data_IF_431649720266
#
_entry.id   IF_431649720266
#
_cell.length_a   1.000
_cell.length_b   1.000
_cell.length_c   1.000
_cell.angle_alpha   90.00
_cell.angle_beta   90.00
_cell.angle_gamma   90.00
#
_symmetry.space_group_name_H-M   'P 1'
#
loop_
_entity.id
_entity.type
_entity.pdbx_description
1 polymer ?
#
# COMPACT_ATOMS: atom_id res chain seq x y z
N UNK A 1 18.19 1.54 10.96
CA UNK A 1 18.15 1.58 8.91
C UNK A 1 16.98 0.65 8.88
N UNK A 2 15.82 0.88 8.74
CA UNK A 2 14.61 0.67 7.97
C UNK A 2 15.15 -0.35 6.96
N UNK A 3 14.37 -1.28 6.65
CA UNK A 3 14.30 -2.47 5.28
C UNK A 3 13.44 -1.78 4.36
N UNK A 4 14.02 -1.37 3.29
CA UNK A 4 12.89 -1.13 2.34
C UNK A 4 11.40 -1.34 2.20
N UNK A 5 11.49 -2.41 2.59
CA UNK A 5 9.91 -2.97 2.10
C UNK A 5 9.00 -2.14 3.41
N UNK A 6 9.48 -1.95 5.00
CA UNK A 6 9.36 -1.35 5.55
C UNK A 6 9.09 0.15 5.64
N UNK A 7 9.92 0.77 4.80
CA UNK A 7 9.47 2.13 4.10
C UNK A 7 8.32 2.35 3.05
N UNK A 8 7.91 1.06 2.37
CA UNK A 8 7.30 1.23 1.23
C UNK A 8 5.69 1.09 1.97
N UNK A 9 6.26 0.00 3.05
CA UNK A 9 4.82 -0.10 3.83
C UNK A 9 4.06 0.87 4.38
N UNK A 10 5.09 1.66 5.47
CA UNK A 10 4.82 3.42 5.86
C UNK A 10 4.31 4.05 5.21
N UNK A 11 4.74 4.41 3.95
CA UNK A 11 4.51 5.19 2.45
C UNK A 11 2.99 4.71 2.12
N UNK A 12 2.22 3.26 2.14
CA UNK A 12 1.33 2.86 1.49
C UNK A 12 0.33 3.67 3.05
N UNK A 13 0.21 3.04 4.14
CA UNK A 13 -0.73 3.40 5.23
C UNK A 13 -0.96 4.46 5.09
N UNK A 14 0.28 5.85 5.07
CA UNK A 14 0.23 6.99 5.11
C UNK A 14 -0.80 7.59 3.22
N UNK A 15 -0.50 6.94 2.70
CA UNK A 15 -1.53 7.37 1.51
C UNK A 15 -2.88 6.88 1.76
N UNK A 16 -3.21 5.59 2.33
CA UNK A 16 -4.33 5.43 2.74
C UNK A 16 -5.20 6.48 4.04
N UNK A 17 -4.25 7.11 4.61
CA UNK A 17 -4.55 7.86 5.75
C UNK A 17 -4.82 9.30 4.81
N UNK A 18 -3.87 9.82 3.78
CA UNK A 18 -4.25 11.05 2.92
C UNK A 18 -5.46 10.64 2.11
N UNK A 19 -5.47 9.53 1.32
CA UNK A 19 -6.93 9.85 0.59
C UNK A 19 -8.65 9.59 1.33
N UNK A 20 -7.86 8.57 2.66
CA UNK A 20 -9.17 8.79 3.65
C UNK A 20 -9.67 10.63 3.97
N UNK A 21 -8.61 11.52 4.20
CA UNK A 21 -8.54 12.38 4.85
C UNK A 21 -9.21 13.21 3.53
N UNK A 22 -8.95 12.89 1.85
CA UNK A 22 -9.24 13.81 0.82
C UNK A 22 -10.76 13.42 0.14
N UNK A 23 -11.50 12.35 1.02
CA UNK A 23 -12.45 11.52 1.03
C UNK A 23 -12.73 11.36 -0.24
N UNK A 24 -11.56 10.38 -0.70
CA UNK A 24 -11.57 9.78 -2.16
C UNK A 24 -12.31 8.41 -1.92
N UNK A 25 -13.35 8.53 -2.67
CA UNK A 25 -13.96 6.69 -2.13
C UNK A 25 -13.72 5.90 -2.93
N UNK A 26 -12.65 5.95 -4.40
CA UNK A 26 -12.29 5.25 -5.08
C UNK A 26 -11.02 5.77 -5.66
N UNK A 27 -10.04 4.44 -4.99
CA UNK A 27 -8.63 4.55 -4.68
C UNK A 27 -7.74 3.63 -6.05
N UNK A 28 -6.72 3.65 -6.94
CA UNK A 28 -6.32 3.17 -7.55
C UNK A 28 -4.60 3.62 -7.04
N UNK A 29 -4.11 2.47 -5.90
CA UNK A 29 -2.19 2.99 -5.61
C UNK A 29 -1.35 2.08 -6.32
N UNK A 30 -0.15 2.91 -6.80
CA UNK A 30 0.77 2.29 -7.90
C UNK A 30 1.90 2.72 -7.03
N UNK A 31 2.95 1.33 -6.95
CA UNK A 31 3.65 0.99 -6.35
C UNK A 31 4.93 0.13 -6.91
N UNK A 32 6.26 0.39 -7.03
CA UNK A 32 7.41 -0.25 -7.89
C UNK A 32 7.85 -1.57 -6.60
N UNK A 33 7.54 -1.51 -5.31
CA UNK A 33 7.78 -2.70 -4.68
C UNK A 33 6.54 -3.60 -5.17
N UNK A 34 7.05 -4.65 -5.83
CA UNK A 34 6.53 -6.17 -5.79
C UNK A 34 6.47 -6.72 -4.62
N UNK A 35 6.92 -6.32 -3.86
CA UNK A 35 7.06 -7.38 -2.15
C UNK A 35 5.57 -6.85 -1.57
N UNK A 36 5.40 -5.29 -1.57
CA UNK A 36 4.46 -4.98 -1.11
C UNK A 36 2.92 -4.73 -1.48
N UNK A 37 2.89 -4.77 -3.43
CA UNK A 37 1.98 -5.40 -4.13
C UNK A 37 1.12 -6.36 -3.64
N UNK A 38 2.15 -7.59 -3.52
CA UNK A 38 1.74 -8.72 -3.34
C UNK A 38 1.41 -9.58 -1.88
N UNK A 39 1.67 -8.79 -0.87
CA UNK A 39 1.43 -8.16 0.68
C UNK A 39 0.38 -7.95 0.65
N UNK A 40 -0.38 -6.86 -0.16
CA UNK A 40 -2.01 -5.86 -0.17
C UNK A 40 -2.49 -7.04 -0.76
N UNK A 41 -2.16 -7.24 -1.65
CA UNK A 41 -3.16 -8.49 -2.61
C UNK A 41 -3.66 -9.78 -1.91
N UNK A 42 -2.50 -10.44 -1.34
CA UNK A 42 -2.56 -11.92 -0.50
C UNK A 42 -2.70 -11.50 0.68
N UNK A 43 -3.08 -10.40 1.82
CA UNK A 43 -3.26 -10.11 3.03
C UNK A 43 -3.85 -11.11 3.73
N UNK A 44 -4.73 -11.61 3.34
CA UNK A 44 -5.31 -13.24 3.67
C UNK A 44 -4.37 -14.75 3.79
N UNK A 45 -3.38 -14.22 3.38
CA UNK A 45 -2.14 -15.61 3.16
C UNK A 45 -0.96 -15.24 3.59
N UNK A 46 -0.75 -14.02 3.95
CA UNK A 46 0.54 -13.29 4.45
C UNK A 46 0.82 -13.70 6.28
N UNK A 47 1.73 -14.49 6.61
CA UNK A 47 1.97 -14.84 8.08
C UNK A 47 3.32 -13.73 8.57
N UNK A 48 4.19 -12.84 7.23
CA UNK A 48 5.21 -12.57 7.85
C UNK A 48 4.58 -10.96 8.94
N UNK A 49 5.54 -10.84 9.74
CA UNK A 49 5.04 -9.63 10.51
C UNK A 49 4.98 -8.17 9.47
N UNK A 50 5.36 -8.02 8.78
CA UNK A 50 5.21 -6.98 7.58
C UNK A 50 3.33 -7.17 6.94
N UNK A 51 3.11 -8.73 6.70
CA UNK A 51 2.21 -9.11 6.12
C UNK A 51 1.34 -8.48 7.34
N UNK A 52 1.17 -8.89 8.33
CA UNK A 52 0.13 -8.60 9.06
C UNK A 52 -0.17 -6.96 9.65
N UNK A 53 1.40 -6.38 9.28
CA UNK A 53 1.19 -5.15 9.48
C UNK A 53 0.28 -4.37 8.41
N UNK A 54 0.37 -4.97 7.16
CA UNK A 54 -0.17 -4.64 6.15
C UNK A 54 -1.58 -4.71 6.02
N UNK A 55 -1.88 -6.13 6.67
CA UNK A 55 -3.26 -6.45 6.69
C UNK A 55 -4.08 -5.37 7.99
N UNK A 56 -3.52 -4.71 8.86
CA UNK A 56 -4.04 -3.97 9.65
C UNK A 56 -4.46 -2.76 8.82
N UNK A 57 -3.23 -2.28 8.26
CA UNK A 57 -3.13 -1.32 7.41
C UNK A 57 -4.69 -1.67 6.45
N UNK A 58 -4.45 -2.20 5.55
CA UNK A 58 -5.90 -2.54 5.04
C UNK A 58 -7.30 -2.84 5.19
N UNK A 59 -7.55 -2.56 6.78
CA UNK A 59 -8.68 -2.74 7.63
C UNK A 59 -9.27 -1.08 7.42
N UNK A 60 -8.04 -0.44 6.63
CA UNK A 60 -9.02 0.79 6.02
C UNK A 60 -9.49 1.17 4.70
N UNK A 61 -9.32 0.09 4.10
CA UNK A 61 -10.55 -0.47 2.92
C UNK A 61 -11.74 0.19 2.63
N UNK A 62 -12.53 -0.66 4.46
CA UNK A 62 -13.87 -0.78 4.52
C UNK A 62 -13.93 0.95 4.28
N UNK A 63 -13.62 1.80 4.72
CA UNK A 63 -14.14 3.42 4.23
C UNK A 63 -13.60 3.70 2.54
N UNK A 64 -13.36 2.96 1.99
CA UNK A 64 -13.79 3.02 0.17
C UNK A 64 -14.60 2.20 -0.08
N UNK A 65 -15.27 2.48 -1.28
CA UNK A 65 -16.14 1.35 -2.61
C UNK A 65 -15.35 1.07 -2.86
N UNK A 66 -13.81 1.13 -3.18
CA UNK A 66 -12.94 0.69 -4.03
C UNK A 66 -11.48 0.79 -3.52
N UNK A 67 -10.74 -0.22 -3.55
CA UNK A 67 -9.22 0.17 -3.62
C UNK A 67 -8.36 -0.92 -3.93
N UNK A 68 -7.62 -0.51 -5.17
CA UNK A 68 -6.86 -1.21 -5.63
C UNK A 68 -5.34 -0.78 -5.69
N UNK A 69 -4.37 -1.96 -5.68
CA UNK A 69 -2.81 -1.21 -5.80
C UNK A 69 -2.64 -2.05 -6.94
N UNK A 70 -1.59 -1.55 -7.85
CA UNK A 70 -1.10 -1.83 -9.29
C UNK A 70 0.54 -1.91 -8.39
N UNK A 71 1.40 -2.91 -9.46
CA UNK A 71 2.75 -2.65 -9.72
C UNK A 71 2.60 -2.26 -10.78
N UNK A 72 3.48 -1.11 -10.60
CA UNK A 72 4.13 -0.08 -11.92
C UNK A 72 5.86 0.21 -11.70
N UNK A 73 6.41 0.27 -13.29
CA UNK A 73 7.92 0.37 -12.98
C UNK A 73 8.36 1.41 -13.16
N UNK A 74 9.33 0.98 -12.00
CA UNK A 74 10.06 2.33 -10.98
C UNK A 74 10.15 3.93 -11.90
N UNK A 75 10.43 3.64 -13.90
CA UNK A 75 10.44 4.70 -14.05
C UNK A 75 9.09 5.80 -14.53
N UNK A 76 8.32 4.96 -14.21
CA UNK A 76 6.93 5.39 -13.97
C UNK A 76 6.34 5.94 -12.74
N UNK A 77 7.10 5.67 -12.29
CA UNK A 77 6.75 6.00 -10.28
C UNK A 77 7.54 7.02 -9.94
N UNK A 78 8.22 8.22 -10.92
CA UNK A 78 8.98 8.59 -10.46
C UNK A 78 9.01 9.41 -9.32
N UNK A 79 7.33 10.24 -9.05
CA UNK A 79 6.97 11.14 -8.41
C UNK A 79 7.19 10.90 -6.99
N UNK A 80 6.95 9.19 -6.50
CA UNK A 80 6.64 8.92 -5.20
C UNK A 80 8.19 8.09 -4.74
N UNK A 81 9.09 8.34 -6.04
CA UNK A 81 10.48 7.65 -5.40
C UNK A 81 10.95 8.13 -3.86
N UNK A 82 11.22 8.23 -3.04
CA UNK A 82 12.19 8.63 -1.87
C UNK A 82 13.36 7.08 -2.06
#
# INVERSE_FOLDING_TARGET
MMSADWAEMEAFDESLKMASILNISNVIFESDCANLVNKVNKREQDITIIGCCVKNACKAFNNFDSVKINWANRSNNQVANV
#
